data_IF_468363759002
#
_entry.id   IF_468363759002
#
_cell.length_a   1.000
_cell.length_b   1.000
_cell.length_c   1.000
_cell.angle_alpha   90.00
_cell.angle_beta   90.00
_cell.angle_gamma   90.00
#
_symmetry.space_group_name_H-M   'P 1'
#
loop_
_entity.id
_entity.type
_entity.pdbx_description
1 polymer ?
#
# COMPACT_ATOMS: atom_id res chain seq x y z
N UNK A 1 -59.36 -8.58 -38.43
CA UNK A 1 -59.18 -7.25 -37.35
C UNK A 1 -57.66 -6.81 -37.17
N UNK A 2 -57.24 -6.21 -37.65
CA UNK A 2 -55.84 -5.44 -37.67
C UNK A 2 -55.80 -4.66 -36.15
N UNK A 3 -54.61 -4.79 -35.44
CA UNK A 3 -53.71 -3.57 -34.99
C UNK A 3 -52.97 -4.01 -33.28
N UNK A 4 -51.83 -3.40 -33.51
CA UNK A 4 -51.09 -2.67 -33.78
C UNK A 4 -49.55 -3.16 -32.71
N UNK A 5 -48.00 -2.61 -33.36
CA UNK A 5 -46.82 -2.63 -32.94
C UNK A 5 -47.04 -2.38 -31.47
N UNK A 6 -45.45 -2.46 -30.73
CA UNK A 6 -45.09 -2.19 -30.18
C UNK A 6 -43.69 -2.38 -29.93
N UNK A 7 -42.78 -2.40 -30.77
CA UNK A 7 -41.17 -2.42 -30.63
C UNK A 7 -40.51 -1.51 -29.33
N UNK A 8 -40.30 -2.26 -28.39
CA UNK A 8 -39.67 -1.98 -27.35
C UNK A 8 -37.69 -2.17 -27.96
N UNK A 9 -37.52 -1.13 -28.79
CA UNK A 9 -35.97 -0.89 -28.16
C UNK A 9 -35.33 -1.05 -26.98
N UNK A 10 -34.71 -1.47 -26.42
CA UNK A 10 -34.12 -1.52 -25.57
C UNK A 10 -32.67 -1.36 -25.87
N UNK A 11 -31.61 0.42 -25.50
CA UNK A 11 -30.64 0.79 -26.26
C UNK A 11 -29.96 0.36 -24.91
N UNK A 12 -28.86 -0.86 -25.85
CA UNK A 12 -27.72 -1.35 -24.65
C UNK A 12 -27.10 -0.54 -24.64
N UNK A 13 -27.22 0.35 -23.44
CA UNK A 13 -25.64 0.89 -22.88
C UNK A 13 -24.53 0.16 -22.83
N UNK A 14 -23.71 0.48 -23.81
CA UNK A 14 -22.51 -0.22 -24.17
C UNK A 14 -21.45 0.26 -22.90
N UNK A 15 -21.35 -0.34 -21.65
CA UNK A 15 -20.10 0.64 -21.06
C UNK A 15 -19.15 -0.20 -21.44
N UNK A 16 -18.25 0.75 -21.96
CA UNK A 16 -17.18 0.33 -22.30
C UNK A 16 -16.36 -0.23 -21.00
N UNK A 17 -15.84 -1.96 -20.39
CA UNK A 17 -15.17 -2.57 -19.69
C UNK A 17 -13.96 -1.49 -19.87
N UNK A 18 -13.43 -0.27 -19.94
CA UNK A 18 -11.90 -0.32 -19.47
C UNK A 18 -11.83 -1.07 -18.98
N UNK A 19 -10.18 -2.09 -18.83
CA UNK A 19 -9.93 -2.95 -17.99
C UNK A 19 -9.51 -1.93 -16.80
N UNK A 20 -10.14 -2.03 -15.57
CA UNK A 20 -9.55 -1.46 -14.35
C UNK A 20 -8.36 -2.17 -14.25
N UNK A 21 -7.16 -1.48 -14.22
CA UNK A 21 -5.88 -1.69 -13.99
C UNK A 21 -6.02 -2.42 -12.91
N UNK A 22 -6.15 -3.11 -12.33
CA UNK A 22 -5.69 -3.85 -10.90
C UNK A 22 -4.73 -3.96 -10.76
N UNK A 23 -3.98 -2.87 -9.99
CA UNK A 23 -2.61 -2.70 -9.55
C UNK A 23 -2.38 -3.61 -8.70
N UNK A 24 -2.85 -4.69 -7.95
CA UNK A 24 -2.95 -6.09 -7.15
C UNK A 24 -3.05 -6.91 -8.55
N UNK A 25 -1.75 -7.19 -8.75
CA UNK A 25 -1.55 -8.66 -9.53
C UNK A 25 -1.64 -9.78 -8.52
N UNK A 26 -2.50 -10.76 -8.92
CA UNK A 26 -2.58 -11.88 -7.94
C UNK A 26 -1.59 -12.76 -8.02
N UNK A 27 -0.68 -12.11 -6.99
CA UNK A 27 1.07 -12.87 -6.98
C UNK A 27 1.36 -12.49 -5.52
N UNK A 28 1.17 -13.75 -4.99
CA UNK A 28 2.05 -13.28 -3.99
C UNK A 28 3.58 -12.45 -3.96
N UNK A 29 3.77 -11.51 -2.66
CA UNK A 29 5.50 -10.75 -2.78
C UNK A 29 6.01 -11.52 -3.10
N UNK A 30 6.32 -12.30 -3.82
CA UNK A 30 8.07 -13.01 -4.48
C UNK A 30 8.42 -11.70 -4.67
N UNK A 31 9.99 -11.48 -4.21
CA UNK A 31 10.91 -10.59 -4.61
C UNK A 31 11.72 -11.51 -6.05
N UNK A 32 11.78 -10.37 -6.83
CA UNK A 32 12.84 -11.40 -7.80
C UNK A 32 13.97 -11.91 -7.53
N UNK A 33 14.64 -12.74 -8.28
CA UNK A 33 15.72 -13.46 -8.13
C UNK A 33 17.03 -12.34 -7.16
N UNK A 34 17.54 -12.55 -6.25
CA UNK A 34 18.46 -11.49 -5.93
C UNK A 34 17.67 -10.59 -4.92
N UNK A 35 17.07 -10.15 -4.61
CA UNK A 35 16.12 -9.49 -4.00
C UNK A 35 15.59 -10.10 -2.80
N UNK A 36 15.15 -9.39 -1.53
CA UNK A 36 14.25 -9.86 -0.38
C UNK A 36 13.08 -8.91 -0.36
N UNK A 37 11.70 -9.27 -0.41
CA UNK A 37 10.78 -8.94 -0.27
C UNK A 37 10.58 -8.33 1.61
N UNK A 38 10.24 -6.88 0.92
CA UNK A 38 10.67 -5.53 2.69
C UNK A 38 9.00 -5.99 2.99
N UNK A 39 7.92 -6.09 2.27
CA UNK A 39 6.46 -6.01 2.17
C UNK A 39 5.97 -7.33 2.42
N UNK A 40 5.03 -7.39 3.06
CA UNK A 40 4.07 -8.77 3.39
C UNK A 40 3.25 -8.85 2.55
N UNK A 41 2.52 -7.79 2.07
CA UNK A 41 1.53 -7.52 1.14
C UNK A 41 0.07 -7.09 2.09
N UNK A 42 0.40 -7.80 3.57
CA UNK A 42 -0.81 -8.20 3.81
C UNK A 42 -0.74 -6.73 5.56
N UNK A 43 -0.21 -6.94 6.11
CA UNK A 43 0.30 -5.79 7.47
C UNK A 43 1.52 -4.86 7.52
N UNK A 44 1.26 -4.33 8.33
CA UNK A 44 2.81 -3.52 9.10
C UNK A 44 3.95 -4.35 9.92
N UNK A 45 3.53 -6.02 9.91
CA UNK A 45 4.39 -6.49 10.14
C UNK A 45 6.12 -6.30 9.80
N UNK A 46 7.19 -6.00 10.75
CA UNK A 46 8.25 -5.62 10.18
C UNK A 46 8.62 -4.22 10.02
N UNK A 47 7.86 -3.76 10.12
CA UNK A 47 7.95 -1.85 10.30
C UNK A 47 7.55 -1.58 11.47
N UNK A 48 8.20 -0.23 11.63
CA UNK A 48 7.51 0.44 13.07
C UNK A 48 7.82 2.17 12.71
N UNK A 49 7.49 3.12 13.36
CA UNK A 49 6.98 4.56 13.41
C UNK A 49 8.40 4.81 13.34
N UNK A 50 8.86 5.79 12.40
CA UNK A 50 10.41 7.04 13.23
C UNK A 50 9.72 8.35 12.45
N UNK A 51 10.36 9.56 13.06
CA UNK A 51 10.15 10.88 12.53
C UNK A 51 11.59 11.17 11.91
N UNK A 52 11.36 12.31 11.63
CA UNK A 52 12.59 13.02 10.59
C UNK A 52 13.59 12.81 12.03
N UNK A 53 14.31 11.85 12.52
CA UNK A 53 15.36 11.71 13.35
C UNK A 53 16.61 11.25 12.96
N UNK A 54 17.79 11.28 13.60
CA UNK A 54 18.45 10.82 13.22
C UNK A 54 19.01 9.31 13.92
N UNK A 55 19.35 8.74 12.67
CA UNK A 55 19.29 7.11 13.18
C UNK A 55 20.02 6.79 13.90
N UNK A 56 21.11 7.32 14.59
CA UNK A 56 22.17 7.14 15.69
C UNK A 56 21.75 7.33 16.88
N UNK A 57 20.40 8.48 17.01
CA UNK A 57 19.84 8.43 18.54
C UNK A 57 18.54 7.66 18.46
N UNK A 58 18.29 6.62 17.43
CA UNK A 58 17.21 5.66 17.78
C UNK A 58 17.43 4.86 19.19
N UNK A 59 18.53 4.17 19.32
CA UNK A 59 18.62 3.58 20.62
C UNK A 59 18.32 4.36 21.92
N UNK A 60 18.75 5.24 22.06
CA UNK A 60 18.48 6.46 23.37
C UNK A 60 17.64 6.98 23.34
N UNK A 61 16.93 6.96 21.96
CA UNK A 61 15.20 7.38 22.12
C UNK A 61 14.27 6.28 23.26
N UNK A 62 13.88 7.64 23.88
CA UNK A 62 12.78 7.14 25.24
C UNK A 62 11.61 5.99 24.76
N UNK A 63 11.38 4.81 25.20
CA UNK A 63 10.54 4.11 24.75
C UNK A 63 8.84 4.43 24.50
N UNK A 64 8.45 5.71 25.03
CA UNK A 64 7.63 6.55 25.04
C UNK A 64 7.19 7.28 24.01
N UNK A 65 8.11 7.76 23.29
CA UNK A 65 8.45 7.92 21.89
C UNK A 65 8.11 7.62 20.51
N UNK A 66 8.79 6.53 20.48
CA UNK A 66 9.09 4.92 20.22
C UNK A 66 7.57 4.49 19.95
N UNK A 67 6.91 4.28 20.96
CA UNK A 67 5.11 3.82 21.09
C UNK A 67 4.33 5.24 20.69
N UNK A 68 4.52 6.44 21.01
CA UNK A 68 3.99 7.55 19.95
C UNK A 68 3.92 7.29 18.69
N UNK A 69 5.34 7.23 18.57
CA UNK A 69 5.39 7.04 16.67
C UNK A 69 4.84 6.16 16.35
N UNK A 70 5.10 4.88 16.52
CA UNK A 70 3.93 4.06 16.38
C UNK A 70 2.77 3.55 16.74
N UNK A 71 2.17 4.21 17.28
CA UNK A 71 0.65 4.85 17.33
C UNK A 71 0.30 5.61 15.86
N UNK A 72 1.03 6.71 15.23
CA UNK A 72 0.78 7.32 14.24
C UNK A 72 0.97 6.69 13.27
N UNK A 73 2.07 5.94 13.40
CA UNK A 73 1.77 4.59 11.48
C UNK A 73 0.28 3.94 11.98
N UNK A 74 -0.07 3.14 13.36
CA UNK A 74 -1.34 2.79 13.18
C UNK A 74 -2.36 3.65 12.59
N UNK A 75 -2.69 4.38 12.71
CA UNK A 75 -3.63 5.84 12.45
C UNK A 75 -3.31 6.20 10.82
N UNK A 76 -1.67 6.49 10.59
CA UNK A 76 -2.20 7.06 9.01
C UNK A 76 -1.39 6.12 8.29
N UNK A 77 -0.92 4.91 8.65
CA UNK A 77 -0.40 3.92 7.82
C UNK A 77 -1.37 2.68 7.42
N UNK A 78 -1.63 2.85 6.24
CA UNK A 78 -3.04 1.37 5.82
C UNK A 78 -2.22 0.19 5.00
N UNK A 79 -2.97 -0.71 4.94
CA UNK A 79 -2.70 -1.77 4.10
C UNK A 79 -3.61 -1.68 2.60
N UNK A 80 -3.89 -1.70 1.83
CA UNK A 80 -4.77 -1.48 1.16
C UNK A 80 -4.49 -2.30 -0.73
N UNK A 81 -5.67 -3.19 -1.36
CA UNK A 81 -5.53 -3.52 -2.38
C UNK A 81 -4.03 -3.83 -2.18
N UNK A 82 -3.50 -4.82 -1.44
CA UNK A 82 -1.64 -5.15 -1.39
C UNK A 82 -0.77 -3.84 -1.66
N UNK A 83 -0.73 -2.66 -1.14
CA UNK A 83 -0.49 -1.81 -0.98
C UNK A 83 -0.13 -0.88 0.32
N UNK A 84 1.43 -0.65 0.68
CA UNK A 84 0.92 0.21 1.65
C UNK A 84 0.76 1.48 1.29
N UNK A 85 -0.41 2.55 2.01
CA UNK A 85 -0.95 3.79 1.49
C UNK A 85 -0.75 4.82 2.54
N UNK A 86 -0.41 5.66 2.79
CA UNK A 86 0.19 6.77 3.70
C UNK A 86 -1.04 7.95 3.64
N UNK A 87 -1.66 8.86 4.34
CA UNK A 87 -2.62 9.88 3.95
C UNK A 87 -1.92 10.99 4.44
N UNK A 88 -1.09 11.29 4.49
CA UNK A 88 0.25 12.62 4.48
C UNK A 88 0.87 13.22 5.78
N UNK A 89 0.31 12.24 6.78
CA UNK A 89 0.60 12.40 8.31
C UNK A 89 1.09 11.62 9.01
N UNK A 90 1.41 11.50 10.25
CA UNK A 90 1.81 10.89 11.23
C UNK A 90 3.68 10.34 11.16
N UNK A 91 4.30 9.63 11.83
CA UNK A 91 5.69 9.19 11.63
C UNK A 91 5.84 8.40 10.32
N UNK A 92 7.31 8.34 9.65
CA UNK A 92 7.34 7.74 8.59
C UNK A 92 7.44 6.16 8.44
N UNK A 93 7.18 5.37 8.19
CA UNK A 93 7.49 3.70 7.95
C UNK A 93 9.06 3.86 7.82
N UNK A 94 9.29 2.64 8.62
CA UNK A 94 10.89 2.05 8.82
C UNK A 94 10.85 0.61 9.36
N UNK A 95 11.76 0.03 8.29
CA UNK A 95 12.01 -1.10 8.41
C UNK A 95 12.61 -1.56 9.88
N UNK A 96 12.51 -2.89 10.74
CA UNK A 96 12.50 -3.58 11.91
C UNK A 96 14.04 -3.48 11.35
N UNK A 97 14.46 -4.34 10.46
CA UNK A 97 15.50 -4.68 10.30
C UNK A 97 16.14 -3.56 9.43
N UNK A 98 17.29 -3.15 10.01
CA UNK A 98 18.54 -2.48 9.94
C UNK A 98 19.57 -2.65 8.20
N UNK A 99 19.71 -2.33 7.21
CA UNK A 99 20.56 -2.10 5.94
C UNK A 99 21.73 -1.26 5.73
N UNK A 100 22.60 -1.72 4.82
CA UNK A 100 23.46 -1.19 4.43
C UNK A 100 23.90 -0.99 2.98
N UNK A 101 24.18 -0.91 2.32
CA UNK A 101 24.88 -1.14 0.87
C UNK A 101 23.48 -1.79 0.37
N UNK A 102 22.59 -1.61 -0.72
CA UNK A 102 21.60 -2.18 -1.01
C UNK A 102 21.18 -1.50 -2.39
N UNK A 103 20.22 -1.95 -3.46
CA UNK A 103 19.60 -1.78 -3.93
C UNK A 103 18.24 -2.06 -3.98
N UNK A 104 17.32 -0.71 -4.01
CA UNK A 104 15.88 -0.93 -3.79
C UNK A 104 15.05 -1.27 -4.58
N UNK A 105 14.44 -1.87 -4.89
CA UNK A 105 13.49 -1.71 -6.10
C UNK A 105 11.84 -1.48 -5.48
N UNK A 106 11.32 -0.36 -6.03
CA UNK A 106 9.79 0.04 -5.70
C UNK A 106 9.16 0.43 -6.52
N UNK A 107 7.88 -0.12 -6.83
CA UNK A 107 6.75 0.86 -7.20
C UNK A 107 6.23 1.87 -6.53
N UNK A 108 6.02 2.67 -6.89
CA UNK A 108 5.23 3.84 -6.37
C UNK A 108 3.83 4.41 -6.99
N UNK A 109 2.95 4.85 -6.55
CA UNK A 109 1.75 6.06 -7.13
C UNK A 109 1.48 6.86 -6.19
N UNK A 110 1.70 8.58 -6.60
CA UNK A 110 1.48 9.69 -5.85
C UNK A 110 -0.39 9.82 -6.41
#
# INVERSE_FOLDING_TARGET
>A
MSRIFCLSLVLGALAALAPQHSWAQDGVHSAPEGFTALFNGTDLNGWHGRPHLDPRQWDETAQEKKDQWQSEVQEHWTVKDGALVNDGHGAYLTTNKEYGDIELLIDFKT
#
